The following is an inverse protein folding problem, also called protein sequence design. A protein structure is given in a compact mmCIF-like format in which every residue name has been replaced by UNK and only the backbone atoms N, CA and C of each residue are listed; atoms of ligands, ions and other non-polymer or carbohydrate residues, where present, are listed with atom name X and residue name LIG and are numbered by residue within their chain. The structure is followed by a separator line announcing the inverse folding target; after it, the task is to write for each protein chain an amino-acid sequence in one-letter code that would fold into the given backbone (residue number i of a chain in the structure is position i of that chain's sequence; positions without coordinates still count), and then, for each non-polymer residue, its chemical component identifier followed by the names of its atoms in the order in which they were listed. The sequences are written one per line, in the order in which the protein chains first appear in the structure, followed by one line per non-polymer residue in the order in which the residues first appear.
data_IF_734684798137
#
_entry.id   IF_734684798137
#
_cell.length_a   1.000
_cell.length_b   1.000
_cell.length_c   1.000
_cell.angle_alpha   90.00
_cell.angle_beta   90.00
_cell.angle_gamma   90.00
#
_symmetry.space_group_name_H-M   'P 1'
#
loop_
_entity.id
_entity.type
_entity.pdbx_description
1 polymer ?
#
# COMPACT_ATOMS: atom_id res chain seq x y z
N UNK A 1 31.09 -3.61 -20.65
CA UNK A 1 30.68 -2.87 -21.05
C UNK A 1 29.07 -2.18 -20.41
N UNK A 2 29.17 -1.35 -19.34
CA UNK A 2 27.76 -1.01 -19.13
C UNK A 2 27.15 -0.07 -19.80
N UNK A 3 25.65 -0.70 -20.68
CA UNK A 3 24.86 -0.31 -21.31
C UNK A 3 23.77 1.13 -20.75
N UNK A 4 24.27 2.24 -20.49
CA UNK A 4 23.64 2.96 -19.79
C UNK A 4 22.03 3.39 -20.38
N UNK A 5 21.44 2.68 -19.67
CA UNK A 5 19.90 2.60 -19.39
C UNK A 5 19.04 3.74 -18.99
N UNK A 6 18.49 4.80 -19.54
CA UNK A 6 17.34 5.32 -19.43
C UNK A 6 15.99 5.46 -20.07
N UNK A 7 15.11 4.71 -18.57
CA UNK A 7 13.84 4.49 -18.72
C UNK A 7 13.02 5.68 -19.08
N UNK A 8 13.32 7.19 -18.83
CA UNK A 8 12.82 8.23 -18.76
C UNK A 8 12.93 9.34 -20.24
N UNK A 9 14.16 8.41 -20.50
CA UNK A 9 14.28 9.42 -22.10
C UNK A 9 13.14 8.87 -23.17
N UNK A 10 13.21 10.21 -23.79
CA UNK A 10 12.35 10.24 -24.96
C UNK A 10 12.78 9.33 -26.39
N UNK A 11 13.53 8.89 -25.83
CA UNK A 11 14.24 7.89 -27.10
C UNK A 11 13.81 6.30 -26.61
N UNK A 12 13.46 6.06 -25.66
CA UNK A 12 13.20 4.86 -25.29
C UNK A 12 11.90 4.53 -25.94
N UNK A 13 11.91 3.71 -26.77
CA UNK A 13 11.39 2.93 -28.17
C UNK A 13 11.50 1.08 -27.85
N UNK A 14 10.56 0.92 -28.60
CA UNK A 14 10.32 -0.12 -29.28
C UNK A 14 11.85 -0.83 -29.63
N UNK A 15 12.19 -0.04 -30.19
CA UNK A 15 13.25 -0.26 -31.34
C UNK A 15 14.60 0.10 -30.61
N UNK A 16 14.99 0.58 -29.60
CA UNK A 16 15.78 0.78 -28.45
C UNK A 16 15.70 -1.04 -27.73
N UNK A 17 14.41 -0.66 -26.96
CA UNK A 17 14.41 -2.39 -26.32
C UNK A 17 14.97 -3.30 -27.06
N UNK A 18 14.18 -3.45 -28.37
CA UNK A 18 15.46 -4.47 -29.35
C UNK A 18 16.67 -4.64 -29.02
N UNK A 19 17.26 -3.10 -29.55
CA UNK A 19 18.63 -2.92 -30.15
C UNK A 19 19.38 -3.41 -28.06
N UNK A 20 18.77 -3.24 -26.71
CA UNK A 20 19.37 -3.60 -25.82
C UNK A 20 18.99 -4.82 -25.86
N UNK A 21 18.49 -5.86 -26.66
CA UNK A 21 18.43 -7.22 -26.06
C UNK A 21 17.33 -7.46 -24.68
N UNK A 22 16.24 -6.54 -24.51
CA UNK A 22 15.63 -7.21 -23.18
C UNK A 22 15.21 -8.08 -23.48
N UNK A 23 14.86 -9.05 -24.01
CA UNK A 23 14.60 -10.41 -24.33
C UNK A 23 14.97 -11.24 -24.02
N UNK A 24 16.66 -11.21 -23.22
CA UNK A 24 17.86 -12.29 -23.02
C UNK A 24 17.75 -11.42 -21.23
N UNK A 25 17.27 -10.69 -20.59
CA UNK A 25 16.38 -10.39 -19.87
C UNK A 25 15.03 -10.54 -19.05
N UNK A 26 14.49 -11.12 -19.89
CA UNK A 26 12.91 -11.02 -19.34
C UNK A 26 12.50 -11.69 -18.24
N UNK A 27 13.60 -12.84 -17.44
CA UNK A 27 13.15 -12.86 -16.34
C UNK A 27 13.71 -12.37 -15.13
N UNK A 28 15.15 -11.48 -15.56
CA UNK A 28 15.11 -10.65 -14.40
C UNK A 28 13.78 -9.45 -14.63
N UNK A 29 14.04 -8.75 -15.76
CA UNK A 29 12.78 -7.87 -15.75
C UNK A 29 11.45 -8.63 -14.85
N UNK A 30 10.72 -9.63 -15.31
CA UNK A 30 9.78 -10.41 -14.97
C UNK A 30 10.00 -10.64 -13.18
N UNK A 31 11.35 -10.53 -12.98
CA UNK A 31 11.52 -10.75 -10.99
C UNK A 31 11.02 -9.40 -10.76
N UNK A 32 11.53 -7.93 -11.00
CA UNK A 32 11.96 -6.86 -10.42
C UNK A 32 10.25 -6.30 -10.81
N UNK A 33 9.63 -6.72 -11.88
CA UNK A 33 8.41 -6.05 -11.64
C UNK A 33 7.43 -6.60 -11.04
N UNK A 34 7.19 -7.84 -10.97
CA UNK A 34 6.77 -8.50 -10.20
C UNK A 34 7.23 -8.05 -8.60
N UNK A 35 8.14 -7.78 -7.90
CA UNK A 35 8.51 -7.54 -6.79
C UNK A 35 7.95 -6.35 -6.72
N UNK A 36 8.00 -5.02 -7.24
CA UNK A 36 7.25 -3.67 -7.63
C UNK A 36 6.19 -3.90 -7.21
N UNK A 37 5.11 -4.66 -7.79
CA UNK A 37 3.99 -5.02 -8.29
C UNK A 37 3.36 -5.09 -6.50
N UNK A 38 3.93 -6.36 -6.28
CA UNK A 38 3.98 -7.01 -4.42
C UNK A 38 3.82 -5.62 -3.50
N UNK A 39 5.26 -4.91 -3.47
CA UNK A 39 5.79 -3.40 -2.56
C UNK A 39 4.36 -2.49 -2.97
N UNK A 40 4.27 -1.97 -4.39
CA UNK A 40 2.53 -1.33 -4.63
C UNK A 40 1.60 -1.73 -4.09
N UNK A 41 1.57 -3.18 -3.81
CA UNK A 41 -0.04 -3.58 -3.18
C UNK A 41 0.10 -3.40 -1.71
N UNK A 42 1.19 -3.46 -0.98
CA UNK A 42 1.75 -3.31 0.72
C UNK A 42 1.47 -1.52 0.58
N UNK A 43 2.00 -0.57 0.11
CA UNK A 43 2.04 0.53 -0.32
C UNK A 43 0.34 0.89 -0.15
N UNK A 44 -0.39 0.68 -1.25
CA UNK A 44 -1.90 1.09 -1.01
C UNK A 44 -2.45 0.02 -0.17
N UNK A 45 -2.32 -0.82 -0.22
CA UNK A 45 -2.87 -1.16 1.99
C UNK A 45 -2.31 -0.42 3.13
N UNK A 46 -1.63 -0.04 3.09
CA UNK A 46 -1.00 0.76 4.12
C UNK A 46 -1.63 2.24 4.05
N UNK A 47 -1.72 2.94 2.92
CA UNK A 47 -2.55 3.83 2.62
C UNK A 47 -4.30 3.73 2.93
N UNK A 48 -5.16 2.52 2.71
CA UNK A 48 -6.42 2.48 2.81
C UNK A 48 -6.41 2.32 4.17
N UNK A 49 -5.37 1.84 5.04
CA UNK A 49 -5.73 1.37 6.87
C UNK A 49 -5.51 3.37 7.15
N UNK A 50 -4.32 3.59 6.79
CA UNK A 50 -4.22 5.35 6.74
C UNK A 50 -5.64 5.92 6.72
N UNK A 51 -6.21 5.70 6.12
CA UNK A 51 -7.70 6.76 5.32
C UNK A 51 -8.43 5.98 6.45
N UNK A 52 -8.59 5.19 6.53
CA UNK A 52 -9.72 4.34 7.39
C UNK A 52 -9.82 5.05 8.70
N UNK A 53 -8.19 5.32 9.15
CA UNK A 53 -8.21 6.06 10.89
C UNK A 53 -8.38 7.69 10.24
N UNK A 54 -7.89 8.31 9.62
CA UNK A 54 -8.48 9.78 9.06
C UNK A 54 -10.03 10.07 9.50
N UNK A 55 -10.95 8.70 9.17
CA UNK A 55 -11.98 8.94 8.87
C UNK A 55 -13.05 8.24 9.62
N UNK A 56 -12.05 7.64 10.61
CA UNK A 56 -12.87 6.94 11.95
C UNK A 56 -13.12 7.98 13.34
N UNK A 57 -14.39 8.06 13.57
CA UNK A 57 -14.73 9.00 14.57
C UNK A 57 -15.21 8.47 15.90
N UNK A 58 -15.32 8.89 16.74
CA UNK A 58 -15.74 7.97 18.13
C UNK A 58 -16.76 8.85 18.02
N UNK A 59 -17.92 7.68 18.49
CA UNK A 59 -19.66 8.43 19.11
C UNK A 59 -19.42 8.98 20.56
N UNK A 60 -19.42 9.77 20.79
CA UNK A 60 -19.26 10.05 22.24
C UNK A 60 -20.63 10.92 22.70
N UNK A 61 -21.31 10.57 23.97
CA UNK A 61 -22.52 10.76 24.08
C UNK A 61 -22.41 11.84 25.80
N UNK A 62 -23.08 12.20 26.32
CA UNK A 62 -23.36 12.64 27.36
C UNK A 62 -23.53 11.89 28.63
N UNK A 63 -22.97 11.57 29.60
CA UNK A 63 -23.14 10.56 30.77
C UNK A 63 -23.56 11.54 31.89
N UNK A 64 -24.89 10.95 32.04
CA UNK A 64 -25.61 11.77 33.00
C UNK A 64 -25.77 13.45 32.88
N UNK A 65 -26.76 13.82 33.53
CA UNK A 65 -26.55 15.52 33.72
C UNK A 65 -25.15 15.58 34.79
N UNK A 66 -24.23 15.27 34.33
CA UNK A 66 -23.22 15.73 35.36
C UNK A 66 -21.98 16.20 34.86
N UNK A 67 -22.11 16.65 33.85
CA UNK A 67 -21.25 16.71 32.45
C UNK A 67 -20.05 16.14 31.79
N UNK A 68 -20.20 14.38 32.67
CA UNK A 68 -19.36 13.18 31.97
C UNK A 68 -19.86 13.08 30.74
N UNK A 69 -18.77 12.89 29.74
CA UNK A 69 -18.94 12.28 28.52
C UNK A 69 -18.45 10.48 28.42
N UNK A 70 -19.51 9.81 27.79
CA UNK A 70 -18.96 8.42 27.28
C UNK A 70 -18.87 8.20 26.24
N UNK A 71 -17.90 7.17 25.64
CA UNK A 71 -18.26 6.21 24.32
C UNK A 71 -19.66 5.57 24.07
N UNK A 72 -20.26 5.85 23.33
CA UNK A 72 -21.07 4.88 23.18
C UNK A 72 -21.54 3.51 22.55
N UNK A 73 -20.55 3.23 21.63
CA UNK A 73 -20.45 2.25 20.74
C UNK A 73 -18.99 2.51 20.22
N UNK A 74 -18.14 1.33 20.16
CA UNK A 74 -16.66 1.23 20.31
C UNK A 74 -16.58 -0.02 19.23
N UNK A 75 -17.78 -0.80 18.88
CA UNK A 75 -17.65 -2.14 18.03
C UNK A 75 -17.07 -1.80 16.49
N UNK A 76 -17.20 -0.32 15.91
CA UNK A 76 -16.98 -0.17 14.25
C UNK A 76 -14.97 0.15 14.82
N UNK A 77 -14.79 0.34 15.51
CA UNK A 77 -13.64 0.95 16.00
C UNK A 77 -12.72 -0.35 16.21
N UNK A 78 -13.09 -1.04 17.18
CA UNK A 78 -12.48 -2.28 17.10
C UNK A 78 -12.50 -3.56 16.34
N UNK A 79 -13.26 -3.57 15.57
CA UNK A 79 -13.79 -3.93 14.16
C UNK A 79 -12.44 -3.52 13.05
N UNK A 80 -12.25 -2.69 13.09
CA UNK A 80 -11.85 -1.94 11.95
C UNK A 80 -10.07 -2.34 12.55
N UNK A 81 -9.90 -2.26 13.88
CA UNK A 81 -8.64 -2.49 14.37
C UNK A 81 -8.11 -3.76 13.98
N UNK A 82 -8.76 -4.99 14.64
CA UNK A 82 -8.57 -5.99 14.08
C UNK A 82 -8.54 -6.32 12.67
N UNK A 83 -9.13 -5.93 12.06
CA UNK A 83 -9.03 -6.08 10.28
C UNK A 83 -7.56 -5.58 10.26
N UNK A 84 -7.60 -4.70 10.23
CA UNK A 84 -6.30 -3.42 10.21
C UNK A 84 -4.82 -4.30 10.59
N UNK A 85 -4.90 -5.00 11.73
CA UNK A 85 -4.10 -5.55 12.38
C UNK A 85 -3.46 -6.91 11.61
N UNK A 86 -4.63 -7.80 11.14
CA UNK A 86 -4.63 -9.16 10.83
C UNK A 86 -3.76 -8.45 8.88
N UNK A 87 -4.39 -7.35 8.43
CA UNK A 87 -3.91 -7.26 7.42
C UNK A 87 -2.53 -6.70 7.41
N UNK A 88 -2.12 -5.94 7.85
CA UNK A 88 -0.36 -6.06 8.52
C UNK A 88 0.38 -6.80 8.63
N UNK A 89 -0.19 -8.01 9.61
CA UNK A 89 0.74 -9.02 9.95
C UNK A 89 0.74 -9.80 8.80
N UNK A 90 -0.19 -9.88 7.68
CA UNK A 90 0.14 -10.76 6.71
C UNK A 90 0.54 -9.42 5.73
N UNK A 91 0.92 -8.54 5.73
CA UNK A 91 1.50 -7.86 4.43
C UNK A 91 3.41 -7.98 5.14
N UNK A 92 3.19 -7.75 6.64
CA UNK A 92 4.78 -8.14 6.92
C UNK A 92 5.67 -9.25 7.08
N UNK A 93 4.49 -10.79 6.78
CA UNK A 93 5.03 -11.96 6.34
C UNK A 93 5.53 -12.35 5.22
N UNK A 94 5.23 -11.02 4.42
CA UNK A 94 5.37 -11.28 2.79
C UNK A 94 6.12 -10.69 2.27
#
# INVERSE_FOLDING_TARGET
MQRQFDHKSVDFTLEKIIEFGFDQYAETIGDISGAATKELAIEQGIEAIAKTWESTELDITTYKDRGHYKVRSTDDVFQALEDNQVQLSTMKAS
#
